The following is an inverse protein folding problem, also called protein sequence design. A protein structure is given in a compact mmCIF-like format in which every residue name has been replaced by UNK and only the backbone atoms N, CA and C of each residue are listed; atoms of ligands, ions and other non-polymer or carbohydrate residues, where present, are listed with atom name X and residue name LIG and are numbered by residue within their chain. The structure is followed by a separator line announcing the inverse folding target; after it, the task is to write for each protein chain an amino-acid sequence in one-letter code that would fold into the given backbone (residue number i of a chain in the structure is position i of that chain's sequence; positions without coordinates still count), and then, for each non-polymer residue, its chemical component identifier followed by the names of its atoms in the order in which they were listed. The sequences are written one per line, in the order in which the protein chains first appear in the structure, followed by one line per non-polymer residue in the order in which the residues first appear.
data_IF_393775725223
#
_entry.id   IF_393775725223
#
_cell.length_a   1.000
_cell.length_b   1.000
_cell.length_c   1.000
_cell.angle_alpha   90.00
_cell.angle_beta   90.00
_cell.angle_gamma   90.00
#
_symmetry.space_group_name_H-M   'P 1'
#
loop_
_entity.id
_entity.type
_entity.pdbx_description
1 polymer ?
#
# COMPACT_ATOMS: atom_id res chain seq x y z
N UNK A 1 -16.81 40.30 -21.60
CA UNK A 1 -16.89 39.34 -21.71
C UNK A 1 -16.42 38.49 -20.55
N UNK A 2 -17.10 37.32 -19.63
CA UNK A 2 -16.69 36.63 -18.51
C UNK A 2 -16.31 35.49 -19.17
N UNK A 3 -15.14 34.98 -19.40
CA UNK A 3 -14.89 33.27 -19.76
C UNK A 3 -14.76 32.59 -18.15
N UNK A 4 -16.23 31.66 -18.31
CA UNK A 4 -16.40 30.83 -17.16
C UNK A 4 -15.55 29.72 -17.44
N UNK A 5 -14.25 28.94 -16.89
CA UNK A 5 -13.18 27.98 -16.82
C UNK A 5 -14.12 27.06 -16.27
N UNK A 6 -14.73 26.13 -16.73
CA UNK A 6 -15.70 24.94 -16.13
C UNK A 6 -13.99 23.97 -16.13
N UNK A 7 -13.94 24.18 -13.89
CA UNK A 7 -12.66 23.03 -13.73
C UNK A 7 -13.61 21.87 -13.66
N UNK A 8 -13.33 20.80 -15.13
CA UNK A 8 -13.44 19.33 -15.35
C UNK A 8 -12.73 18.51 -13.99
N UNK A 9 -13.51 18.71 -12.95
CA UNK A 9 -12.80 17.98 -11.85
C UNK A 9 -13.15 16.43 -12.65
N UNK A 10 -11.81 15.74 -12.78
CA UNK A 10 -12.01 14.27 -13.56
C UNK A 10 -12.12 13.10 -12.28
N UNK A 11 -12.96 13.05 -12.19
CA UNK A 11 -12.85 11.57 -11.11
C UNK A 11 -12.50 10.33 -11.74
N UNK A 12 -11.12 10.03 -11.02
CA UNK A 12 -10.58 9.12 -11.47
C UNK A 12 -11.93 7.77 -11.23
N UNK A 13 -12.30 7.07 -12.37
CA UNK A 13 -13.18 6.12 -12.71
C UNK A 13 -12.20 4.83 -12.12
N UNK A 14 -12.51 4.63 -10.74
CA UNK A 14 -11.28 3.10 -10.50
C UNK A 14 -12.38 2.05 -10.41
N UNK A 15 -13.04 1.50 -11.56
CA UNK A 15 -13.37 0.30 -11.78
C UNK A 15 -13.00 -0.95 -11.52
N UNK A 16 -13.02 -1.04 -10.04
CA UNK A 16 -12.11 -2.37 -9.22
C UNK A 16 -13.47 -3.98 -9.64
N UNK A 17 -14.58 -3.41 -10.13
CA UNK A 17 -15.44 -4.35 -10.17
C UNK A 17 -15.94 -5.32 -8.67
N UNK A 18 -15.82 -4.20 -7.84
CA UNK A 18 -15.90 -4.80 -6.35
C UNK A 18 -16.72 -3.96 -6.11
N UNK A 19 -17.53 -3.68 -4.50
CA UNK A 19 -17.61 -2.67 -3.89
C UNK A 19 -16.90 -2.15 -2.68
N UNK A 20 -16.97 -0.86 -2.73
CA UNK A 20 -15.76 -0.34 -2.04
C UNK A 20 -16.06 -0.53 -0.76
N UNK A 21 -15.99 -1.61 0.06
CA UNK A 21 -16.70 -1.66 1.36
C UNK A 21 -15.06 -1.53 2.63
N UNK A 22 -15.25 -1.10 3.52
CA UNK A 22 -14.05 -0.24 4.38
C UNK A 22 -14.06 -1.41 5.63
N UNK A 23 -13.27 -2.28 5.39
CA UNK A 23 -12.64 -3.47 6.04
C UNK A 23 -13.01 -2.70 7.45
N UNK A 24 -13.25 -3.65 8.46
CA UNK A 24 -13.19 -3.66 10.01
C UNK A 24 -11.42 -3.26 10.46
N UNK A 25 -11.05 -3.16 11.38
CA UNK A 25 -10.20 -2.41 12.15
C UNK A 25 -9.01 -4.10 12.60
N UNK A 26 -8.15 -4.10 12.41
CA UNK A 26 -7.38 -5.40 12.85
C UNK A 26 -6.86 -5.14 14.05
N UNK A 27 -6.30 -3.97 14.16
CA UNK A 27 -5.90 -3.25 15.85
C UNK A 27 -7.00 -2.23 16.73
N UNK A 28 -7.32 -2.72 17.91
CA UNK A 28 -7.69 -2.53 18.77
C UNK A 28 -7.53 -0.34 18.80
N UNK A 29 -6.30 0.06 18.38
CA UNK A 29 -5.55 0.93 18.25
C UNK A 29 -6.69 2.51 17.20
N UNK A 30 -6.68 3.63 17.63
CA UNK A 30 -7.13 4.31 16.54
C UNK A 30 -6.30 4.94 16.14
N UNK A 31 -6.59 5.72 14.66
CA UNK A 31 -5.91 6.08 13.53
C UNK A 31 -4.99 7.17 14.15
N UNK A 32 -5.79 8.03 14.87
CA UNK A 32 -4.94 9.18 15.24
C UNK A 32 -3.89 8.75 16.91
N UNK A 33 -4.10 7.45 17.07
CA UNK A 33 -3.08 7.36 18.46
C UNK A 33 -1.44 6.50 17.75
N UNK A 34 -1.30 6.54 16.17
CA UNK A 34 -0.38 6.03 15.35
C UNK A 34 0.28 6.90 15.14
N UNK A 35 1.72 7.15 16.09
CA UNK A 35 2.63 8.35 15.76
C UNK A 35 3.62 7.41 14.77
N UNK A 36 4.03 8.20 13.46
CA UNK A 36 4.29 7.67 12.12
C UNK A 36 5.96 8.11 12.76
N UNK A 37 7.02 7.45 12.26
CA UNK A 37 7.76 8.04 12.64
C UNK A 37 8.29 8.16 11.03
N UNK A 38 8.89 9.72 10.94
CA UNK A 38 9.31 10.05 9.59
C UNK A 38 10.96 10.51 9.56
N UNK A 39 11.84 9.91 8.70
CA UNK A 39 13.07 10.43 9.20
C UNK A 39 13.17 11.78 8.48
N UNK A 40 14.29 12.38 8.85
CA UNK A 40 14.63 13.55 8.01
C UNK A 40 15.49 13.72 7.03
N UNK A 41 14.72 14.35 6.17
CA UNK A 41 15.43 14.83 4.78
C UNK A 41 16.60 15.28 4.63
N UNK A 42 17.12 14.96 3.96
CA UNK A 42 18.55 15.48 3.78
C UNK A 42 18.97 16.56 2.69
N UNK A 43 19.34 17.32 2.62
CA UNK A 43 19.51 18.92 2.31
C UNK A 43 21.14 18.82 1.64
N UNK A 44 20.92 18.21 0.68
CA UNK A 44 21.94 18.04 -0.58
C UNK A 44 22.26 19.35 -1.16
N UNK A 45 21.19 21.04 -1.18
CA UNK A 45 21.98 21.93 -1.48
C UNK A 45 22.90 22.67 -0.44
N UNK A 46 22.47 22.32 0.82
CA UNK A 46 23.49 22.95 1.69
C UNK A 46 24.85 21.65 1.96
N UNK A 47 24.24 20.76 2.08
CA UNK A 47 25.85 20.25 2.02
C UNK A 47 27.19 20.09 0.76
N UNK A 48 26.43 20.70 -0.16
CA UNK A 48 27.16 21.25 -1.32
C UNK A 48 28.08 22.45 -1.12
N UNK A 49 27.28 23.61 -0.50
CA UNK A 49 27.46 24.57 -0.36
C UNK A 49 28.81 24.76 0.87
N UNK A 50 28.66 23.86 1.66
CA UNK A 50 29.50 23.22 2.72
C UNK A 50 30.74 21.75 1.96
N UNK A 51 31.14 22.30 0.42
CA UNK A 51 32.22 21.47 -0.08
C UNK A 51 31.84 20.31 0.27
N UNK A 52 30.40 19.87 0.31
CA UNK A 52 30.76 18.15 0.65
C UNK A 52 29.01 17.54 -0.21
N UNK A 53 29.90 17.92 -1.29
CA UNK A 53 29.10 17.07 -3.02
C UNK A 53 28.48 15.41 -2.91
N UNK A 54 28.05 15.10 -2.26
CA UNK A 54 27.68 13.80 -2.21
C UNK A 54 27.22 13.12 -3.19
N UNK A 55 26.81 13.87 -4.11
CA UNK A 55 25.67 13.40 -5.29
C UNK A 55 26.58 12.40 -6.28
N UNK A 56 27.72 12.72 -6.96
CA UNK A 56 28.26 11.66 -7.55
C UNK A 56 28.48 9.77 -6.82
N UNK A 57 29.13 10.47 -5.53
CA UNK A 57 28.85 8.87 -4.65
C UNK A 57 27.81 8.13 -4.48
N UNK A 58 26.56 9.01 -4.35
CA UNK A 58 25.17 8.45 -4.11
C UNK A 58 24.48 7.93 -5.88
N UNK A 59 25.02 8.09 -6.54
CA UNK A 59 24.54 8.06 -8.16
C UNK A 59 25.27 6.63 -8.18
N UNK A 60 26.45 6.58 -7.76
CA UNK A 60 27.20 5.34 -8.24
C UNK A 60 26.76 4.34 -7.37
N UNK A 61 26.54 4.51 -5.68
CA UNK A 61 25.85 3.32 -5.53
C UNK A 61 24.60 3.12 -5.39
N UNK A 62 23.81 4.09 -6.82
CA UNK A 62 22.38 3.49 -6.80
C UNK A 62 21.21 4.21 -5.97
N UNK A 63 21.91 5.25 -4.92
CA UNK A 63 20.93 5.41 -3.93
C UNK A 63 20.27 6.76 -3.50
N UNK A 64 20.57 7.04 -5.07
CA UNK A 64 19.60 8.28 -5.50
C UNK A 64 17.99 8.00 -5.26
N UNK A 65 17.70 6.66 -5.91
CA UNK A 65 16.03 6.44 -5.16
C UNK A 65 15.57 6.23 -3.89
N UNK A 66 16.52 5.38 -3.09
CA UNK A 66 16.32 5.57 -1.50
C UNK A 66 16.13 7.60 -1.40
N UNK A 67 16.94 8.27 -1.42
CA UNK A 67 16.95 9.25 -1.04
C UNK A 67 16.49 10.60 -1.89
N UNK A 68 15.32 9.86 -2.69
CA UNK A 68 14.33 11.04 -3.43
C UNK A 68 12.87 10.47 -2.69
N UNK A 69 13.11 8.87 -2.33
CA UNK A 69 11.74 8.51 -1.52
C UNK A 69 11.79 9.15 -0.13
N UNK A 70 12.84 9.50 0.70
CA UNK A 70 12.92 9.85 1.83
C UNK A 70 12.87 11.47 2.09
N UNK A 71 13.58 12.05 0.92
CA UNK A 71 12.82 13.27 0.83
C UNK A 71 11.88 14.11 0.27
N UNK A 72 10.92 12.54 -0.15
CA UNK A 72 9.42 12.81 -0.80
C UNK A 72 8.47 13.50 0.45
N UNK A 73 7.59 13.51 -0.45
CA UNK A 73 6.55 13.79 0.69
C UNK A 73 5.99 12.43 1.38
N UNK A 74 5.97 12.16 3.03
CA UNK A 74 5.34 11.11 3.60
C UNK A 74 3.72 11.30 3.78
N UNK A 75 2.91 10.41 3.28
CA UNK A 75 1.49 10.63 3.67
C UNK A 75 1.07 10.14 4.89
N UNK A 76 1.39 10.33 6.08
CA UNK A 76 1.04 10.01 7.41
C UNK A 76 0.03 9.57 7.30
N UNK A 77 -1.36 10.09 7.37
CA UNK A 77 -2.73 9.72 7.42
C UNK A 77 -2.83 8.41 6.26
N UNK A 78 -2.26 8.01 5.44
CA UNK A 78 -2.39 6.86 4.63
C UNK A 78 -1.65 5.78 5.12
N UNK A 79 -0.41 6.16 6.05
CA UNK A 79 0.29 4.84 6.86
C UNK A 79 -0.50 4.57 8.01
N UNK A 80 -1.09 5.36 8.47
CA UNK A 80 -2.28 4.76 9.80
C UNK A 80 -3.02 3.94 9.53
N UNK A 81 -3.63 4.72 8.31
CA UNK A 81 -5.08 3.93 7.90
C UNK A 81 -4.98 2.88 7.03
N UNK A 82 -3.65 2.35 6.72
CA UNK A 82 -3.26 1.23 6.31
C UNK A 82 -2.68 0.22 7.64
N UNK A 83 -2.30 0.04 8.40
CA UNK A 83 -1.54 -0.51 9.13
C UNK A 83 -2.74 -1.04 10.40
N UNK A 84 -3.38 -0.03 11.09
CA UNK A 84 -4.71 0.25 11.69
C UNK A 84 -5.52 -1.33 11.33
N UNK A 85 -5.42 -1.32 9.76
CA UNK A 85 -6.97 -2.64 9.28
C UNK A 85 -5.40 -3.89 8.91
N UNK A 86 -4.36 -3.59 8.43
CA UNK A 86 -3.10 -4.85 8.30
C UNK A 86 -3.31 -5.73 8.73
N UNK A 87 -3.70 -6.77 8.15
CA UNK A 87 -3.62 -7.89 8.25
C UNK A 87 -2.61 -9.20 7.54
N UNK A 88 -1.42 -9.92 7.87
CA UNK A 88 -0.77 -10.85 7.50
C UNK A 88 -1.85 -11.77 6.76
N UNK A 89 -1.11 -12.22 5.85
CA UNK A 89 -2.24 -13.03 4.52
C UNK A 89 -1.39 -14.17 4.28
N UNK A 90 -1.62 -15.37 4.92
CA UNK A 90 -0.42 -16.49 5.04
C UNK A 90 -1.03 -17.60 4.61
N UNK A 91 -0.27 -18.46 4.04
CA UNK A 91 -1.25 -19.89 3.22
C UNK A 91 -2.24 -20.47 3.77
N UNK A 92 -1.97 -20.23 5.19
CA UNK A 92 -3.22 -20.92 6.04
C UNK A 92 -4.60 -19.92 5.85
N UNK A 93 -4.39 -18.57 6.07
CA UNK A 93 -5.62 -17.81 5.74
C UNK A 93 -6.29 -17.91 4.42
N UNK A 94 -5.21 -18.21 3.35
CA UNK A 94 -5.96 -18.60 2.30
C UNK A 94 -6.47 -20.04 1.97
N UNK A 95 -6.52 -21.04 2.67
CA UNK A 95 -7.18 -22.16 3.15
C UNK A 95 -8.19 -21.76 3.89
N UNK A 96 -8.09 -21.27 4.77
CA UNK A 96 -9.24 -21.41 5.68
C UNK A 96 -10.54 -20.07 4.99
N UNK A 97 -9.97 -19.14 4.26
CA UNK A 97 -10.96 -18.78 3.09
C UNK A 97 -11.46 -19.53 1.88
N UNK A 98 -10.85 -20.20 1.55
CA UNK A 98 -11.25 -21.52 0.92
C UNK A 98 -12.55 -22.00 1.55
N UNK A 99 -11.85 -22.47 2.76
CA UNK A 99 -12.97 -23.77 3.63
C UNK A 99 -14.36 -23.05 3.53
N UNK A 100 -14.21 -21.94 4.15
CA UNK A 100 -15.50 -21.18 4.44
C UNK A 100 -16.28 -20.59 3.14
N UNK A 101 -15.41 -19.93 1.87
CA UNK A 101 -16.45 -20.92 0.85
C UNK A 101 -17.19 -22.05 0.80
N UNK A 102 -16.73 -22.74 0.87
CA UNK A 102 -16.80 -24.16 0.28
C UNK A 102 -18.75 -24.45 1.57
N UNK A 103 -17.60 -23.84 2.81
CA UNK A 103 -18.93 -24.28 4.08
C UNK A 103 -20.41 -23.33 3.41
N UNK A 104 -20.40 -21.98 3.18
CA UNK A 104 -21.16 -21.11 2.29
C UNK A 104 -22.00 -21.93 1.37
N UNK A 105 -20.79 -22.66 0.09
CA UNK A 105 -21.58 -23.02 -0.61
C UNK A 105 -20.97 -24.34 -1.41
N UNK A 106 -21.44 -25.13 -0.71
CA UNK A 106 -21.31 -26.64 -0.84
C UNK A 106 -20.60 -27.34 -2.31
N UNK A 107 -21.21 -26.77 -3.89
CA UNK A 107 -20.90 -27.00 -4.88
C UNK A 107 -19.47 -26.17 -5.31
N UNK A 108 -18.66 -25.75 -4.73
CA UNK A 108 -17.20 -25.51 -4.64
C UNK A 108 -16.18 -26.40 -4.11
N UNK A 109 -16.90 -27.57 -3.66
CA UNK A 109 -16.40 -28.61 -3.15
C UNK A 109 -15.79 -28.94 -4.52
N UNK A 110 -14.11 -29.43 -4.08
CA UNK A 110 -13.32 -29.51 -5.19
C UNK A 110 -12.90 -28.89 -6.03
N UNK A 111 -13.09 -27.86 -6.39
CA UNK A 111 -12.95 -26.74 -6.99
C UNK A 111 -11.41 -26.44 -6.85
N UNK A 112 -11.25 -25.51 -7.70
CA UNK A 112 -9.91 -24.57 -7.89
C UNK A 112 -10.18 -23.01 -7.44
N UNK A 113 -9.10 -22.67 -6.54
CA UNK A 113 -8.95 -21.37 -6.08
C UNK A 113 -9.77 -20.07 -7.31
N UNK A 114 -9.53 -20.30 -8.13
CA UNK A 114 -9.72 -19.34 -9.51
C UNK A 114 -11.36 -19.56 -10.15
N UNK A 115 -11.37 -20.98 -9.57
CA UNK A 115 -12.68 -21.70 -10.43
C UNK A 115 -13.95 -21.09 -9.08
N UNK A 116 -13.16 -20.84 -7.79
CA UNK A 116 -14.20 -20.22 -6.66
C UNK A 116 -14.14 -18.46 -6.92
N UNK A 117 -13.73 -18.24 -7.26
CA UNK A 117 -13.36 -16.73 -7.74
C UNK A 117 -12.47 -16.11 -6.93
N UNK A 118 -11.71 -16.99 -6.06
CA UNK A 118 -10.63 -16.33 -5.46
C UNK A 118 -9.01 -16.09 -5.98
N UNK A 119 -8.77 -15.17 -5.54
CA UNK A 119 -7.15 -15.01 -6.08
C UNK A 119 -6.52 -16.08 -5.41
N UNK A 120 -4.99 -16.52 -6.84
CA UNK A 120 -4.40 -17.62 -6.24
C UNK A 120 -3.57 -17.01 -4.84
N UNK A 121 -3.35 -17.93 -4.25
CA UNK A 121 -1.90 -17.72 -2.95
C UNK A 121 -0.82 -17.91 -3.60
N UNK A 122 0.04 -17.19 -3.65
CA UNK A 122 1.31 -16.61 -4.50
C UNK A 122 2.26 -16.70 -3.30
N UNK A 123 2.12 -15.86 -2.50
CA UNK A 123 2.88 -15.69 -1.42
C UNK A 123 1.99 -14.90 -0.04
N UNK A 124 3.01 -14.96 0.98
CA UNK A 124 2.57 -13.98 2.04
C UNK A 124 2.65 -12.89 1.87
N UNK A 125 1.59 -11.77 2.07
CA UNK A 125 1.74 -10.73 1.74
C UNK A 125 0.85 -9.36 2.96
N UNK A 126 0.54 -8.47 3.36
CA UNK A 126 0.33 -7.80 4.07
C UNK A 126 -0.85 -6.89 3.31
N UNK A 127 -2.19 -7.30 3.91
CA UNK A 127 -3.39 -7.03 3.01
C UNK A 127 -3.76 -6.14 4.11
N UNK A 128 -4.51 -5.07 3.24
CA UNK A 128 -5.03 -3.71 4.27
C UNK A 128 -6.61 -3.14 3.39
N UNK A 129 -7.03 -2.11 3.60
CA UNK A 129 -8.10 -1.92 2.98
C UNK A 129 -8.01 -0.41 3.22
N UNK A 130 -8.01 0.78 2.21
CA UNK A 130 -7.57 2.62 2.74
C UNK A 130 -8.75 2.86 1.73
N UNK A 131 -9.75 3.24 2.84
CA UNK A 131 -10.98 4.20 2.15
C UNK A 131 -11.81 2.95 0.94
N UNK A 132 -11.78 1.70 1.41
CA UNK A 132 -12.65 0.74 0.52
C UNK A 132 -11.56 0.13 -0.13
N UNK A 133 -10.35 0.40 -0.75
CA UNK A 133 -9.74 -0.12 -1.88
C UNK A 133 -8.50 -0.70 -0.94
N UNK A 134 -8.58 -2.63 -1.50
CA UNK A 134 -7.72 -3.31 -1.19
C UNK A 134 -6.66 -2.76 -1.63
N UNK A 135 -5.33 -2.83 -1.05
CA UNK A 135 -3.79 -2.64 -0.47
C UNK A 135 -3.38 -3.84 -0.08
N UNK A 136 -2.36 -4.79 -0.95
CA UNK A 136 -1.27 -5.46 -0.52
C UNK A 136 -0.09 -4.86 -1.02
N UNK A 137 0.77 -5.39 0.69
CA UNK A 137 2.42 -5.18 0.12
C UNK A 137 2.80 -6.95 0.55
N UNK A 138 3.90 -6.75 -0.53
CA UNK A 138 4.56 -7.94 -0.55
C UNK A 138 5.98 -7.20 -1.09
N UNK A 139 6.96 -9.12 -0.51
CA UNK A 139 8.62 -8.68 -0.08
C UNK A 139 8.98 -8.16 -1.47
N UNK A 140 8.47 -8.01 -2.85
CA UNK A 140 9.04 -7.64 -3.80
C UNK A 140 8.86 -6.26 -3.63
N UNK A 141 7.69 -5.54 -3.47
CA UNK A 141 7.09 -4.44 -3.28
C UNK A 141 7.98 -3.49 -2.09
N UNK A 142 8.79 -4.57 -1.22
CA UNK A 142 9.53 -4.00 -0.06
C UNK A 142 10.99 -3.70 -0.73
N UNK A 143 11.41 -4.38 -1.51
CA UNK A 143 12.84 -4.74 -2.22
C UNK A 143 12.56 -3.94 -3.59
N UNK A 144 11.80 -3.36 -3.84
CA UNK A 144 11.54 -2.10 -4.53
C UNK A 144 11.59 -0.67 -4.04
N UNK A 145 11.65 -0.65 -2.94
CA UNK A 145 11.80 0.73 -2.07
C UNK A 145 12.94 0.83 -1.69
N UNK A 146 13.71 -0.55 -1.56
CA UNK A 146 15.49 -0.53 -1.15
C UNK A 146 15.95 -0.12 -2.11
#
# INVERSE_FOLDING_TARGET
MASSSSNQRTSMQISTGEDYQIKGRTMKLKEGHLTVQVENPVDFVSLAHHDCDLNTYLKYQDFKGYFNMLNGSTYENLVRYFWVRAKIYYKYAAKVEEDHLVLLNPSHAGKSREEMGLNKFTRTEIRSNIMGIPISITEEVIGKAC
#
